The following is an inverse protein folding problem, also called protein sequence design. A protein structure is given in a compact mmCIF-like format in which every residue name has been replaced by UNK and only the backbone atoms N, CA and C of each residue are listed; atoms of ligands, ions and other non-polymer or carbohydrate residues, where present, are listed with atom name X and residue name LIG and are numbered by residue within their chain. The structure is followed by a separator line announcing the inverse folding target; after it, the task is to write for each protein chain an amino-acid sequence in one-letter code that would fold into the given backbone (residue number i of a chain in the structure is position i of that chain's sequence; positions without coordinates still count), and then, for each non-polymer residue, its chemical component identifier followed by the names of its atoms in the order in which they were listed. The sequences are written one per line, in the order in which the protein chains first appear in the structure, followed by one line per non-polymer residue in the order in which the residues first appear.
data_IF_146132653107
#
_entry.id   IF_146132653107
#
_cell.length_a   1.000
_cell.length_b   1.000
_cell.length_c   1.000
_cell.angle_alpha   90.00
_cell.angle_beta   90.00
_cell.angle_gamma   90.00
#
_symmetry.space_group_name_H-M   'P 1'
#
loop_
_entity.id
_entity.type
_entity.pdbx_description
1 polymer ?
#
# COMPACT_ATOMS: atom_id res chain seq x y z
N UNK A 1 -3.33 7.11 10.42
CA UNK A 1 -2.60 5.44 10.17
C UNK A 1 -1.30 5.94 11.42
N UNK A 2 -1.20 4.59 12.43
CA UNK A 2 -0.09 4.33 13.08
C UNK A 2 1.21 4.07 12.14
N UNK A 3 2.51 3.99 12.11
CA UNK A 3 3.41 2.70 11.40
C UNK A 3 3.29 1.90 12.16
N UNK A 4 2.72 1.29 12.97
CA UNK A 4 1.88 -0.51 12.77
C UNK A 4 1.36 -0.62 11.83
N UNK A 5 -0.10 -0.09 11.85
CA UNK A 5 -1.12 -0.42 10.61
C UNK A 5 -0.92 -0.55 9.83
N UNK A 6 0.00 0.87 8.96
CA UNK A 6 0.67 0.64 7.99
C UNK A 6 1.55 -0.39 7.43
N UNK A 7 2.52 -1.19 8.32
CA UNK A 7 2.70 -2.45 8.25
C UNK A 7 2.27 -3.61 8.26
N UNK A 8 1.59 -3.58 9.26
CA UNK A 8 0.26 -4.92 9.02
C UNK A 8 -0.28 -5.05 7.36
N UNK A 9 -0.45 -3.54 6.87
CA UNK A 9 -1.50 -3.37 5.42
C UNK A 9 -0.68 -3.85 4.28
N UNK A 10 0.79 -3.55 4.73
CA UNK A 10 1.89 -3.59 3.73
C UNK A 10 2.42 -5.76 3.94
N UNK A 11 1.72 -6.02 4.81
CA UNK A 11 2.11 -8.00 5.19
C UNK A 11 3.81 -7.96 6.28
N UNK A 12 3.92 -6.47 6.92
CA UNK A 12 4.83 -6.55 7.66
C UNK A 12 4.29 -6.75 9.03
N UNK A 13 5.06 -7.63 9.81
CA UNK A 13 5.11 -7.41 11.26
C UNK A 13 4.95 -6.06 12.16
N UNK A 14 4.03 -5.77 13.16
CA UNK A 14 3.70 -4.58 13.53
C UNK A 14 5.37 -4.55 14.45
N UNK A 15 5.85 -4.81 14.65
CA UNK A 15 7.36 -4.93 15.41
C UNK A 15 8.53 -4.55 14.55
N UNK A 16 8.24 -5.06 13.23
CA UNK A 16 9.30 -5.26 11.88
C UNK A 16 9.80 -3.55 11.50
N UNK A 17 10.54 -3.51 11.35
CA UNK A 17 11.14 -2.26 10.17
C UNK A 17 11.60 -3.05 8.97
N UNK A 18 10.74 -2.83 8.01
CA UNK A 18 11.10 -2.75 6.88
C UNK A 18 11.94 -2.05 6.11
N UNK A 19 13.21 -2.27 5.31
CA UNK A 19 13.85 -1.89 4.67
C UNK A 19 12.85 -1.26 3.27
N UNK A 20 13.22 0.22 2.90
CA UNK A 20 12.21 0.90 1.73
C UNK A 20 12.51 -0.26 0.46
N UNK A 21 13.35 -1.17 0.24
CA UNK A 21 13.42 -1.74 -0.70
C UNK A 21 12.10 -3.11 -0.37
N UNK A 22 12.13 -3.48 0.78
CA UNK A 22 11.00 -4.39 1.02
C UNK A 22 9.57 -3.83 1.25
N UNK A 23 9.36 -2.86 1.72
CA UNK A 23 8.12 -1.55 1.66
C UNK A 23 7.77 -1.75 0.38
N UNK A 24 8.30 -1.39 -0.83
CA UNK A 24 8.10 -1.22 -2.20
C UNK A 24 7.88 -2.69 -2.68
N UNK A 25 8.58 -3.69 -2.87
CA UNK A 25 8.40 -4.88 -3.31
C UNK A 25 6.76 -5.52 -2.51
N UNK A 26 6.29 -5.57 -1.11
CA UNK A 26 5.20 -5.38 -0.42
C UNK A 26 4.03 -4.70 -0.97
N UNK A 27 4.51 -3.35 -1.42
CA UNK A 27 3.72 -2.24 -1.76
C UNK A 27 3.09 -2.84 -3.46
N UNK A 28 3.96 -3.03 -4.39
CA UNK A 28 3.72 -3.75 -5.49
C UNK A 28 2.98 -4.99 -5.09
N UNK A 29 3.17 -5.94 -4.61
CA UNK A 29 2.73 -7.17 -4.26
C UNK A 29 1.02 -6.61 -4.05
N UNK A 30 0.72 -5.88 -3.09
CA UNK A 30 -0.53 -5.63 -2.62
C UNK A 30 -1.18 -4.85 -3.51
N UNK A 31 -0.99 -3.83 -4.16
CA UNK A 31 -1.41 -3.09 -5.20
C UNK A 31 -1.82 -3.85 -6.52
N UNK A 32 -0.76 -5.00 -6.76
CA UNK A 32 -1.12 -5.94 -7.98
C UNK A 32 -3.11 -6.76 -7.62
N UNK A 33 -2.51 -7.05 -6.06
CA UNK A 33 -3.51 -7.91 -5.65
C UNK A 33 -4.81 -7.25 -5.80
N UNK A 34 -4.63 -5.71 -5.78
CA UNK A 34 -6.04 -4.85 -5.22
C UNK A 34 -6.08 -3.94 -6.86
N UNK A 35 -5.43 -4.15 -8.07
CA UNK A 35 -5.80 -3.37 -8.62
C UNK A 35 -6.47 -3.34 -9.33
N UNK A 36 -7.63 -2.31 -9.30
CA UNK A 36 -8.99 -2.18 -10.23
C UNK A 36 -9.10 -2.61 -11.86
N UNK A 37 -8.29 -2.88 -12.26
CA UNK A 37 -8.07 -3.46 -13.75
C UNK A 37 -8.64 -5.10 -13.43
N UNK A 38 -7.90 -5.78 -12.92
CA UNK A 38 -8.39 -7.15 -12.31
C UNK A 38 -9.50 -7.81 -11.58
N UNK A 39 -10.48 -6.55 -11.34
CA UNK A 39 -11.78 -6.61 -10.81
C UNK A 39 -12.76 -6.04 -11.57
N UNK A 40 -13.85 -7.28 -11.96
CA UNK A 40 -15.05 -6.41 -12.47
C UNK A 40 -15.43 -5.30 -11.72
N UNK A 41 -16.85 -4.68 -12.47
CA UNK A 41 -17.08 -3.45 -12.08
C UNK A 41 -17.79 -2.95 -11.18
N UNK A 42 -18.46 -4.30 -10.44
CA UNK A 42 -18.52 -4.67 -9.23
C UNK A 42 -18.27 -4.69 -7.57
N UNK A 43 -16.68 -4.76 -8.10
CA UNK A 43 -15.73 -4.97 -6.84
C UNK A 43 -14.52 -3.95 -7.31
N UNK A 44 -14.40 -3.03 -8.38
CA UNK A 44 -13.41 -1.89 -8.43
C UNK A 44 -13.63 -0.80 -7.42
N UNK A 45 -14.78 -0.60 -6.25
CA UNK A 45 -14.93 0.38 -5.78
C UNK A 45 -14.10 -0.07 -4.25
N UNK A 46 -14.22 -1.42 -4.06
CA UNK A 46 -13.77 -2.67 -3.30
C UNK A 46 -12.34 -2.34 -3.02
N UNK A 47 -11.86 -2.51 -4.30
CA UNK A 47 -10.29 -2.66 -5.09
C UNK A 47 -9.56 -1.03 -4.99
N UNK A 48 -10.05 -0.09 -5.11
CA UNK A 48 -9.86 1.22 -5.22
C UNK A 48 -9.46 1.74 -3.39
N UNK A 49 -10.87 1.04 -2.62
CA UNK A 49 -10.87 1.55 -1.63
C UNK A 49 -9.45 0.66 -0.61
N UNK A 50 -9.55 -0.10 -0.86
CA UNK A 50 -7.95 -1.26 -0.90
C UNK A 50 -6.65 -0.62 -1.35
N UNK A 51 -6.56 -0.11 -2.74
CA UNK A 51 -5.71 0.43 -2.92
C UNK A 51 -5.52 2.04 -2.42
N UNK A 52 -6.08 2.69 -1.98
CA UNK A 52 -6.00 4.15 -0.77
C UNK A 52 -5.17 3.31 0.12
N UNK A 53 -5.86 2.56 0.88
CA UNK A 53 -4.92 2.07 2.26
C UNK A 53 -4.05 1.83 1.82
N UNK A 54 -3.55 1.07 0.91
CA UNK A 54 -2.36 0.51 0.38
C UNK A 54 -1.35 1.56 0.34
N UNK A 55 -1.98 2.57 -0.34
CA UNK A 55 -1.37 3.89 -0.55
C UNK A 55 -0.77 4.57 0.40
N UNK A 56 -1.61 4.55 1.58
CA UNK A 56 -1.85 5.73 2.69
C UNK A 56 -0.96 4.87 3.63
N UNK A 57 -0.66 4.25 3.66
CA UNK A 57 0.46 2.64 4.60
C UNK A 57 1.82 2.80 4.13
N UNK A 58 1.89 2.64 2.85
CA UNK A 58 2.97 3.04 1.81
C UNK A 58 3.86 4.40 2.49
N UNK A 59 2.73 5.19 1.96
CA UNK A 59 3.39 7.12 2.59
C UNK A 59 3.57 6.83 3.65
N UNK A 60 3.21 6.39 4.76
CA UNK A 60 3.10 6.39 6.40
C UNK A 60 4.44 6.07 6.39
N UNK A 61 4.89 4.46 5.61
CA UNK A 61 6.09 4.12 6.12
C UNK A 61 6.88 4.41 4.99
N UNK A 62 7.06 5.01 4.32
CA UNK A 62 7.71 6.06 2.63
C UNK A 62 8.07 7.48 3.42
N UNK A 63 7.40 8.33 4.45
CA UNK A 63 7.07 9.58 4.84
C UNK A 63 8.97 9.94 5.72
N UNK A 64 10.04 9.70 5.29
CA UNK A 64 11.08 9.81 5.45
C UNK A 64 11.59 10.04 4.13
N UNK A 65 11.17 9.89 3.37
CA UNK A 65 11.66 9.77 1.47
C UNK A 65 10.28 9.61 0.71
N UNK A 66 10.11 11.23 0.96
CA UNK A 66 9.08 11.50 -0.52
C UNK A 66 8.37 10.68 -1.80
N UNK A 67 7.14 10.36 -1.86
CA UNK A 67 6.41 9.19 -3.27
C UNK A 67 6.08 10.39 -3.97
N UNK A 68 6.82 10.08 -5.03
CA UNK A 68 6.38 11.25 -6.15
C UNK A 68 5.36 10.75 -6.99
N UNK A 69 4.97 8.97 -6.92
CA UNK A 69 4.35 8.47 -7.35
C UNK A 69 2.85 7.70 -7.86
N UNK A 70 2.58 8.82 -6.36
CA UNK A 70 0.86 8.51 -5.85
C UNK A 70 -0.34 9.71 -6.57
N UNK A 71 0.70 10.74 -7.34
CA UNK A 71 -0.69 11.63 -8.13
C UNK A 71 -1.36 11.05 -9.51
N UNK A 72 -1.07 9.67 -9.58
CA UNK A 72 -1.95 9.31 -11.13
C UNK A 72 -2.69 8.46 -11.05
N UNK A 73 -2.85 7.99 -10.29
CA UNK A 73 -4.67 7.38 -9.77
C UNK A 73 -5.89 7.58 -9.88
#
# INVERSE_FOLDING_TARGET
MQGDEARLLLGFPPNSRPSPSQIKAAYRKKVWESHPDLFPVHEKHSAESKFKLIAEAYTCLQSGNSPDFLRKY
#
